data_IF_887226428042
#
_entry.id   IF_887226428042
#
_cell.length_a   1.000
_cell.length_b   1.000
_cell.length_c   1.000
_cell.angle_alpha   90.00
_cell.angle_beta   90.00
_cell.angle_gamma   90.00
#
_symmetry.space_group_name_H-M   'P 1'
#
loop_
_entity.id
_entity.type
_entity.pdbx_description
1 polymer ?
#
# COMPACT_ATOMS: atom_id res chain seq x y z
N UNK A 1 -1.50 -17.46 -2.82
CA UNK A 1 -1.77 -17.76 -1.76
C UNK A 1 -0.54 -19.08 -0.99
N UNK A 2 -0.40 -19.69 -1.61
CA UNK A 2 1.02 -20.95 -1.28
C UNK A 2 1.90 -20.24 -0.80
N UNK A 3 2.64 -19.53 -1.21
CA UNK A 3 3.82 -19.10 -1.00
C UNK A 3 3.76 -18.00 0.60
N UNK A 4 2.83 -17.20 0.74
CA UNK A 4 2.38 -16.42 1.65
C UNK A 4 2.35 -17.42 2.79
N UNK A 5 1.47 -18.66 2.64
CA UNK A 5 1.05 -19.54 3.67
C UNK A 5 2.37 -19.98 3.83
N UNK A 6 2.92 -20.74 3.00
CA UNK A 6 4.30 -21.49 3.30
C UNK A 6 5.24 -20.75 4.42
N UNK A 7 5.66 -19.39 3.99
CA UNK A 7 5.90 -18.40 4.78
C UNK A 7 5.63 -18.10 6.19
N UNK A 8 3.88 -17.87 6.44
CA UNK A 8 3.66 -17.93 7.40
C UNK A 8 4.01 -18.98 8.09
N UNK A 9 3.32 -20.38 7.90
CA UNK A 9 3.83 -21.52 8.82
C UNK A 9 5.43 -21.71 9.04
N UNK A 10 6.18 -21.34 8.28
CA UNK A 10 7.20 -21.29 8.13
C UNK A 10 8.27 -20.50 9.64
N UNK A 11 7.93 -19.06 9.27
CA UNK A 11 8.64 -18.04 9.65
C UNK A 11 7.89 -17.51 11.20
N UNK A 12 6.53 -17.36 11.10
CA UNK A 12 5.60 -16.92 12.03
C UNK A 12 5.72 -15.96 12.09
N UNK A 13 5.88 -15.35 13.71
CA UNK A 13 5.69 -14.36 14.00
C UNK A 13 7.00 -13.10 13.26
N UNK A 14 8.36 -14.28 12.98
CA UNK A 14 9.58 -13.43 12.06
C UNK A 14 9.22 -13.36 10.86
N UNK A 15 8.30 -13.79 9.93
CA UNK A 15 7.70 -13.79 8.77
C UNK A 15 8.35 -12.15 8.11
N UNK A 16 9.31 -12.00 6.96
CA UNK A 16 10.17 -11.29 6.37
C UNK A 16 9.16 -10.30 5.23
N UNK A 17 9.00 -9.12 5.71
CA UNK A 17 8.56 -8.13 3.96
C UNK A 17 9.17 -8.73 2.78
N UNK A 18 10.00 -9.34 2.49
CA UNK A 18 10.97 -9.58 1.37
C UNK A 18 11.30 -11.44 1.55
N UNK A 19 11.10 -11.76 0.15
CA UNK A 19 12.00 -13.20 0.18
C UNK A 19 12.76 -13.86 -1.71
N UNK A 20 13.25 -14.41 -2.09
CA UNK A 20 13.91 -14.58 -2.71
C UNK A 20 12.67 -15.39 -3.68
N UNK A 21 12.74 -15.14 -4.83
CA UNK A 21 11.67 -15.89 -5.68
C UNK A 21 11.45 -17.14 -5.58
N UNK A 22 12.60 -18.12 -4.70
CA UNK A 22 12.51 -18.91 -4.55
C UNK A 22 12.32 -19.59 -3.17
N UNK A 23 11.77 -18.15 -2.63
CA UNK A 23 11.45 -18.37 -1.14
C UNK A 23 12.74 -18.34 -0.04
N UNK A 24 14.14 -18.27 -0.41
CA UNK A 24 14.89 -18.31 0.42
C UNK A 24 14.96 -16.90 0.71
N UNK A 25 15.81 -16.69 2.25
CA UNK A 25 16.32 -14.91 3.02
C UNK A 25 16.56 -14.47 1.65
N UNK A 26 16.46 -12.81 1.88
CA UNK A 26 17.19 -12.03 1.21
C UNK A 26 18.97 -11.54 1.57
N UNK A 27 19.82 -11.80 0.72
CA UNK A 27 21.12 -11.34 1.07
C UNK A 27 21.18 -9.96 2.04
N UNK A 28 22.21 -9.54 2.96
CA UNK A 28 22.38 -8.35 3.32
C UNK A 28 23.02 -7.59 2.06
N UNK A 29 22.61 -6.31 2.12
CA UNK A 29 22.95 -5.19 1.02
C UNK A 29 23.97 -5.08 0.92
N UNK A 30 24.63 -5.07 -0.41
CA UNK A 30 25.94 -4.66 -0.58
C UNK A 30 26.27 -3.79 -2.22
N UNK A 31 27.28 -2.39 -2.06
CA UNK A 31 27.00 -1.59 -3.38
C UNK A 31 27.91 -2.57 -4.37
N UNK A 32 27.49 -2.23 -5.45
CA UNK A 32 28.37 -2.59 -7.18
C UNK A 32 28.71 -1.26 -7.60
N UNK A 33 29.96 -1.25 -7.77
CA UNK A 33 30.87 -0.78 -8.89
C UNK A 33 30.00 -0.09 -10.10
N UNK A 34 28.94 -0.51 -10.00
CA UNK A 34 28.08 0.23 -11.55
C UNK A 34 27.72 2.03 -11.61
N UNK A 35 27.87 2.50 -12.46
CA UNK A 35 27.13 3.87 -12.23
C UNK A 35 25.29 3.93 -12.78
N UNK A 36 24.84 3.72 -11.78
CA UNK A 36 22.72 3.95 -12.04
C UNK A 36 22.55 5.19 -12.80
N UNK A 37 21.79 4.98 -12.91
CA UNK A 37 21.14 6.05 -14.14
C UNK A 37 19.38 6.53 -13.42
N UNK A 38 19.74 7.80 -13.38
CA UNK A 38 20.27 9.22 -13.59
C UNK A 38 21.46 9.50 -12.74
N UNK A 39 22.65 9.10 -13.00
CA UNK A 39 23.67 9.38 -11.87
C UNK A 39 23.35 8.79 -10.11
N UNK A 40 22.78 7.51 -10.47
CA UNK A 40 22.43 6.36 -9.26
C UNK A 40 23.54 5.94 -8.90
N UNK A 41 22.97 4.80 -8.34
CA UNK A 41 24.46 3.41 -7.58
C UNK A 41 23.83 2.23 -7.55
N UNK A 42 24.35 1.32 -7.65
CA UNK A 42 23.81 0.09 -8.03
C UNK A 42 23.73 -0.95 -6.51
N UNK A 43 23.12 -1.38 -6.38
CA UNK A 43 23.01 -2.64 -5.07
C UNK A 43 22.58 -4.00 -5.50
N UNK A 44 23.11 -4.98 -4.74
CA UNK A 44 22.73 -5.99 -4.74
C UNK A 44 22.09 -6.45 -3.09
N UNK A 45 21.26 -7.23 -3.26
CA UNK A 45 20.70 -7.68 -1.78
C UNK A 45 19.37 -6.91 -0.95
N UNK A 46 18.99 -6.60 0.01
CA UNK A 46 18.35 -5.48 0.84
C UNK A 46 18.47 -5.66 2.13
N UNK A 47 18.35 -4.77 2.88
CA UNK A 47 18.56 -4.34 4.16
C UNK A 47 16.40 -5.08 5.04
N UNK A 48 15.92 -5.24 4.18
CA UNK A 48 14.25 -5.54 4.60
C UNK A 48 14.69 -6.96 4.92
N UNK A 49 16.03 -7.62 4.87
CA UNK A 49 15.98 -8.81 5.55
C UNK A 49 16.20 -9.05 7.04
N UNK A 50 16.08 -7.61 7.62
CA UNK A 50 16.57 -7.82 9.07
C UNK A 50 15.52 -6.42 9.78
N UNK A 51 14.27 -6.01 8.77
CA UNK A 51 13.15 -5.22 9.50
C UNK A 51 12.11 -6.17 9.69
N UNK A 52 11.34 -5.72 10.76
CA UNK A 52 10.09 -6.53 10.62
C UNK A 52 9.08 -5.05 10.49
N UNK A 53 7.81 -5.56 9.82
CA UNK A 53 6.78 -5.07 9.00
C UNK A 53 5.46 -5.57 9.44
N UNK A 54 4.56 -4.82 10.32
CA UNK A 54 3.71 -5.28 10.82
C UNK A 54 2.49 -5.40 9.94
N UNK A 55 2.65 -4.33 8.51
CA UNK A 55 1.26 -4.35 7.58
C UNK A 55 1.34 -5.66 6.74
N UNK A 56 2.89 -6.44 6.78
CA UNK A 56 2.71 -7.82 6.06
C UNK A 56 1.71 -8.27 6.71
N UNK A 57 1.50 -9.01 7.80
CA UNK A 57 0.65 -9.58 8.65
C UNK A 57 -0.83 -9.06 7.62
N UNK A 58 -1.66 -7.98 7.73
CA UNK A 58 -2.33 -7.38 6.90
C UNK A 58 -2.58 -7.90 5.94
N UNK A 59 -1.77 -7.46 4.62
CA UNK A 59 -1.58 -7.67 3.36
C UNK A 59 -1.87 -9.20 3.39
N UNK A 60 -1.22 -10.12 4.13
CA UNK A 60 -1.22 -11.53 3.87
C UNK A 60 -2.70 -11.98 4.18
N UNK A 61 -3.33 -11.60 5.15
CA UNK A 61 -4.81 -11.54 5.47
C UNK A 61 -5.90 -11.26 4.15
N UNK A 62 -5.25 -9.98 3.35
CA UNK A 62 -6.41 -9.36 2.13
C UNK A 62 -5.90 -10.74 1.13
N UNK A 63 -4.74 -11.01 1.14
CA UNK A 63 -4.65 -12.21 0.06
C UNK A 63 -5.34 -13.85 0.47
N UNK A 64 -5.43 -13.74 0.94
CA UNK A 64 -6.09 -15.26 2.33
C UNK A 64 -7.77 -14.77 1.62
N UNK A 65 -8.30 -13.43 1.73
CA UNK A 65 -9.42 -13.41 2.02
C UNK A 65 -10.08 -13.03 0.66
N UNK A 66 -9.33 -12.90 -0.13
CA UNK A 66 -9.09 -13.03 -1.52
C UNK A 66 -9.07 -14.17 -2.29
N UNK A 67 -8.25 -15.14 -1.76
CA UNK A 67 -8.40 -16.67 -2.20
C UNK A 67 -9.62 -17.55 -1.86
N UNK A 68 -10.59 -16.77 -0.52
CA UNK A 68 -11.32 -17.70 0.32
C UNK A 68 -12.75 -17.44 -1.02
N UNK A 69 -12.72 -16.26 -1.35
CA UNK A 69 -13.47 -15.47 -2.20
C UNK A 69 -13.95 -16.08 -3.56
N UNK A 70 -12.87 -16.75 -4.19
CA UNK A 70 -12.38 -17.66 -5.21
C UNK A 70 -12.17 -18.72 -5.10
N UNK A 71 -12.69 -19.55 -3.74
CA UNK A 71 -12.59 -21.40 -3.64
C UNK A 71 -11.55 -21.62 -3.39
N UNK A 72 -10.36 -21.09 -3.46
CA UNK A 72 -8.74 -20.93 -3.47
C UNK A 72 -8.15 -21.37 -2.00
N UNK A 73 -8.80 -21.14 -0.85
CA UNK A 73 -8.24 -21.10 0.69
C UNK A 73 -8.29 -22.12 1.11
N UNK A 74 -7.65 -22.82 1.27
CA UNK A 74 -7.75 -24.42 2.26
C UNK A 74 -7.31 -24.34 3.41
N UNK A 75 -7.40 -25.17 4.10
CA UNK A 75 -6.96 -26.13 5.58
C UNK A 75 -5.50 -24.94 5.86
N UNK A 76 -4.41 -25.10 4.61
CA UNK A 76 -3.46 -24.75 5.15
C UNK A 76 -3.25 -23.11 5.36
N UNK A 77 -3.97 -22.63 4.16
CA UNK A 77 -4.25 -21.33 4.55
C UNK A 77 -4.90 -20.77 5.05
N UNK A 78 -6.16 -21.64 5.97
CA UNK A 78 -6.57 -20.86 7.71
C UNK A 78 -5.92 -20.79 8.50
N UNK A 79 -4.96 -21.49 8.61
CA UNK A 79 -3.69 -22.21 9.97
C UNK A 79 -2.81 -20.71 9.76
N UNK A 80 -2.35 -20.52 8.71
CA UNK A 80 -1.78 -19.36 8.05
C UNK A 80 -1.99 -18.04 8.61
N UNK A 81 -3.69 -18.02 8.65
CA UNK A 81 -4.65 -16.99 8.83
C UNK A 81 -4.25 -16.74 10.39
N UNK A 82 -4.44 -17.69 10.84
CA UNK A 82 -4.24 -17.56 12.56
C UNK A 82 -3.07 -17.42 12.62
N UNK A 83 -1.74 -17.72 12.66
CA UNK A 83 -0.76 -17.20 12.55
C UNK A 83 -0.51 -15.44 12.42
N UNK A 84 -1.19 -15.08 11.49
CA UNK A 84 -1.19 -13.69 10.81
C UNK A 84 -1.97 -13.09 12.31
N UNK A 85 -3.33 -13.12 12.22
CA UNK A 85 -4.04 -12.45 13.42
C UNK A 85 -3.14 -12.79 14.33
N UNK A 86 -2.53 -13.65 14.97
CA UNK A 86 -2.32 -13.94 16.59
C UNK A 86 -0.66 -13.05 16.48
N UNK A 87 -0.49 -13.11 15.67
CA UNK A 87 1.25 -11.89 15.44
C UNK A 87 0.37 -10.58 15.53
N UNK A 88 -0.58 -9.89 14.54
CA UNK A 88 -1.16 -9.05 14.97
C UNK A 88 -1.26 -8.69 16.27
N UNK A 89 -2.15 -9.35 16.69
CA UNK A 89 -2.30 -9.08 18.16
C UNK A 89 -1.56 -9.14 19.23
N UNK A 90 -0.38 -9.78 19.07
CA UNK A 90 0.68 -10.03 19.86
C UNK A 90 1.98 -8.88 19.64
N UNK A 91 2.08 -8.19 18.69
CA UNK A 91 3.22 -7.18 18.06
C UNK A 91 2.27 -5.51 17.87
N UNK A 92 1.21 -5.74 17.90
CA UNK A 92 0.52 -4.39 17.52
C UNK A 92 1.30 -3.37 17.92
N UNK A 93 1.62 -3.37 19.44
CA UNK A 93 2.51 -2.49 20.03
C UNK A 93 3.87 -1.65 19.36
N UNK A 94 4.80 -2.43 19.02
CA UNK A 94 6.06 -2.64 18.43
C UNK A 94 5.85 -2.48 17.11
N UNK A 95 7.39 -1.29 17.65
CA UNK A 95 7.76 -0.20 16.53
C UNK A 95 7.80 -0.91 15.05
N UNK A 96 7.63 -0.39 14.07
CA UNK A 96 7.77 -1.63 12.58
C UNK A 96 8.55 -0.53 11.59
N UNK A 97 8.98 -1.13 10.53
CA UNK A 97 9.47 -0.10 9.36
C UNK A 97 8.60 0.40 8.73
N UNK A 98 7.46 0.29 8.43
CA UNK A 98 6.66 0.32 7.38
C UNK A 98 6.65 -0.47 6.13
N UNK A 99 5.80 0.30 5.15
CA UNK A 99 5.98 0.01 3.82
C UNK A 99 7.02 1.04 2.69
N UNK A 100 7.35 1.73 3.36
CA UNK A 100 8.65 2.70 2.54
C UNK A 100 10.19 2.27 3.66
N UNK A 101 10.05 1.16 4.49
CA UNK A 101 11.31 1.18 4.89
C UNK A 101 12.01 2.23 5.78
N UNK A 102 11.00 2.94 6.39
CA UNK A 102 11.95 4.12 6.95
C UNK A 102 12.60 3.54 8.73
N UNK A 103 12.79 4.52 9.55
CA UNK A 103 13.08 4.21 10.85
C UNK A 103 11.87 3.49 11.48
N UNK A 104 12.05 3.06 12.44
CA UNK A 104 11.08 1.80 12.90
C UNK A 104 10.47 2.74 14.03
N UNK A 105 8.90 2.60 13.66
CA UNK A 105 8.24 3.84 14.21
C UNK A 105 6.56 2.91 14.36
N UNK A 106 5.45 3.62 15.49
CA UNK A 106 4.17 2.68 15.11
C UNK A 106 3.41 3.95 14.21
N UNK A 107 3.66 3.13 12.74
CA UNK A 107 2.93 3.58 11.72
C UNK A 107 1.66 3.54 11.76
N UNK A 108 0.85 4.62 11.41
CA UNK A 108 -0.37 4.65 11.20
C UNK A 108 -1.12 3.69 10.39
N UNK A 109 -0.46 3.86 8.92
CA UNK A 109 -0.84 2.85 7.89
C UNK A 109 -0.85 1.09 8.13
N UNK A 110 0.30 0.73 9.10
CA UNK A 110 0.49 -0.99 9.20
C UNK A 110 -0.52 -1.21 10.21
N UNK A 111 -0.75 -0.09 10.92
CA UNK A 111 -2.10 -0.45 11.84
C UNK A 111 -3.37 -0.93 11.43
N UNK A 112 -3.30 0.22 10.35
CA UNK A 112 -4.78 0.21 9.58
C UNK A 112 -5.31 -1.30 8.28
N UNK A 113 -3.76 -1.03 7.90
CA UNK A 113 -3.41 -2.40 6.64
C UNK A 113 -4.50 -3.68 7.63
N UNK A 114 -3.72 -3.94 8.77
CA UNK A 114 -3.94 -4.95 9.55
C UNK A 114 -5.57 -4.90 10.08
N UNK A 115 -5.92 -4.16 10.38
CA UNK A 115 -7.27 -4.01 10.69
C UNK A 115 -8.28 -3.90 9.17
N UNK A 116 -7.51 -3.83 8.17
CA UNK A 116 -7.98 -4.37 6.65
C UNK A 116 -8.16 -5.54 5.92
N UNK A 117 -7.37 -6.32 6.68
CA UNK A 117 -6.92 -7.62 6.71
C UNK A 117 -7.77 -8.64 7.12
N UNK A 118 -7.95 -8.07 8.89
CA UNK A 118 -8.60 -8.92 9.88
C UNK A 118 -9.80 -8.80 9.04
N UNK A 119 -10.47 -7.60 8.66
CA UNK A 119 -12.28 -7.26 8.71
C UNK A 119 -12.65 -8.18 7.77
N UNK A 120 -11.59 -7.90 5.88
CA UNK A 120 -11.89 -9.03 5.16
C UNK A 120 -11.86 -10.46 5.43
N UNK A 121 -11.03 -11.25 5.74
CA UNK A 121 -10.85 -12.51 6.17
C UNK A 121 -11.85 -12.98 6.92
N UNK A 122 -12.72 -11.63 8.53
CA UNK A 122 -13.82 -12.34 9.11
C UNK A 122 -15.27 -12.62 8.72
N UNK A 123 -15.34 -11.59 7.51
CA UNK A 123 -16.85 -11.97 6.64
C UNK A 123 -16.85 -13.48 6.17
N UNK A 124 -15.35 -14.22 5.83
CA UNK A 124 -15.58 -15.41 5.86
C UNK A 124 -15.52 -16.55 7.07
N UNK A 125 -15.01 -15.88 8.05
CA UNK A 125 -14.84 -16.69 8.93
C UNK A 125 -15.54 -17.38 10.03
N UNK A 126 -15.52 -18.52 10.29
CA UNK A 126 -16.00 -19.30 11.63
C UNK A 126 -16.86 -18.04 12.61
N UNK A 127 -18.04 -18.11 13.02
CA UNK A 127 -18.69 -17.36 14.16
C UNK A 127 -17.61 -16.72 15.50
N UNK A 128 -16.73 -17.60 15.55
CA UNK A 128 -16.08 -17.61 16.89
C UNK A 128 -14.59 -16.48 15.93
N UNK A 129 -14.32 -16.81 15.18
CA UNK A 129 -13.19 -16.14 14.74
C UNK A 129 -13.37 -15.09 14.02
N UNK A 130 -14.69 -14.61 13.30
CA UNK A 130 -15.30 -13.78 13.02
C UNK A 130 -15.42 -12.63 13.77
N UNK A 131 -15.92 -12.84 15.08
CA UNK A 131 -15.88 -11.71 16.34
C UNK A 131 -14.55 -11.28 16.79
N UNK A 132 -13.75 -12.20 17.04
CA UNK A 132 -12.61 -12.06 17.38
C UNK A 132 -11.55 -11.29 16.12
N UNK A 133 -11.63 -11.77 15.32
CA UNK A 133 -10.77 -10.62 14.38
C UNK A 133 -11.49 -9.30 13.96
N UNK A 134 -12.68 -9.05 14.03
CA UNK A 134 -13.45 -8.22 13.99
C UNK A 134 -12.99 -6.84 15.30
N UNK A 135 -13.27 -7.59 16.32
CA UNK A 135 -13.00 -6.47 17.70
C UNK A 135 -11.29 -6.50 17.45
N UNK A 136 -10.39 -7.42 16.98
CA UNK A 136 -9.53 -7.05 16.92
C UNK A 136 -9.08 -5.97 16.17
N UNK A 137 -9.39 -5.50 14.57
CA UNK A 137 -9.59 -4.54 13.77
C UNK A 137 -10.23 -3.60 14.12
N UNK A 138 -11.27 -3.31 15.36
CA UNK A 138 -12.06 -2.52 15.63
C UNK A 138 -10.62 -1.62 17.10
N UNK A 139 -10.41 -2.60 17.47
CA UNK A 139 -9.24 -1.90 18.47
C UNK A 139 -8.37 -1.12 17.73
N UNK A 140 -7.41 -1.94 16.72
CA UNK A 140 -6.43 -1.16 15.73
C UNK A 140 -6.89 0.30 15.64
N UNK A 141 -7.76 0.05 15.10
CA UNK A 141 -8.53 1.46 14.19
C UNK A 141 -9.04 2.33 15.33
N UNK A 142 -9.82 2.02 16.54
CA UNK A 142 -9.75 3.07 17.65
C UNK A 142 -8.27 3.52 18.22
N UNK A 143 -7.18 2.68 18.34
CA UNK A 143 -5.69 3.35 19.26
C UNK A 143 -5.30 4.25 18.04
N UNK A 144 -5.49 3.81 16.85
CA UNK A 144 -4.55 4.20 15.36
C UNK A 144 -5.63 5.81 15.44
N UNK A 145 -7.16 6.06 15.65
CA UNK A 145 -7.64 6.89 15.75
C UNK A 145 -6.98 8.10 16.98
N UNK A 146 -7.06 7.57 17.81
CA UNK A 146 -6.72 8.42 19.37
C UNK A 146 -5.20 9.23 19.21
N UNK A 147 -4.66 8.62 18.71
CA UNK A 147 -2.87 8.86 18.25
C UNK A 147 -2.47 9.20 17.45
N UNK A 148 -3.39 8.87 16.56
CA UNK A 148 -2.65 9.52 14.79
C UNK A 148 -4.17 10.01 13.73
N UNK A 149 -4.91 10.95 14.80
CA UNK A 149 -5.73 11.99 13.90
C UNK A 149 -5.27 13.22 14.54
N UNK A 150 -4.63 14.35 12.72
CA UNK A 150 -4.00 15.29 13.03
C UNK A 150 -5.24 16.48 13.91
N UNK A 151 -5.08 17.54 14.50
CA UNK A 151 -6.16 18.29 14.88
C UNK A 151 -6.60 18.71 13.53
N UNK A 152 -6.45 18.91 12.22
CA UNK A 152 -6.93 18.95 11.21
C UNK A 152 -8.46 17.66 10.70
N UNK A 153 -8.58 17.14 11.12
CA UNK A 153 -9.33 15.51 11.16
C UNK A 153 -8.58 14.43 10.23
N UNK A 154 -7.57 14.86 9.61
CA UNK A 154 -6.98 13.35 8.70
C UNK A 154 -5.90 13.06 9.28
N UNK A 155 -5.70 11.36 8.72
CA UNK A 155 -4.72 10.90 9.15
C UNK A 155 -3.11 11.67 9.41
N UNK A 156 -2.78 10.98 10.60
CA UNK A 156 -0.66 11.47 10.16
C UNK A 156 -0.31 9.96 10.43
N UNK A 157 1.26 10.28 9.75
CA UNK A 157 2.06 9.39 9.57
C UNK A 157 2.25 8.37 10.91
N UNK A 158 2.34 8.94 11.85
CA UNK A 158 2.66 7.82 13.61
C UNK A 158 2.07 8.62 14.21
N UNK A 159 1.86 8.65 15.53
CA UNK A 159 1.39 9.53 16.97
C UNK A 159 2.65 10.28 17.03
N UNK A 160 3.54 10.28 16.47
CA UNK A 160 4.72 11.76 16.41
C UNK A 160 5.45 12.48 15.53
N UNK A 161 4.42 12.00 14.03
CA UNK A 161 4.89 12.23 13.02
C UNK A 161 3.62 12.89 12.17
N UNK A 162 3.09 13.98 12.44
CA UNK A 162 2.25 14.92 11.77
C UNK A 162 1.80 14.92 10.26
N UNK A 163 2.69 14.20 9.37
CA UNK A 163 3.24 14.33 8.19
C UNK A 163 2.41 13.38 7.40
N UNK A 164 1.87 14.03 6.53
CA UNK A 164 1.35 13.13 5.35
C UNK A 164 1.96 11.90 4.48
N UNK A 165 1.23 11.22 3.84
CA UNK A 165 1.77 9.99 3.55
C UNK A 165 0.91 9.00 2.51
N UNK A 166 1.37 8.54 1.57
CA UNK A 166 0.34 8.03 0.00
C UNK A 166 -0.16 6.67 0.54
N UNK A 167 0.41 5.97 1.70
CA UNK A 167 0.50 4.65 2.44
C UNK A 167 -0.86 5.36 3.12
N UNK A 168 -1.30 6.02 3.48
CA UNK A 168 -2.52 6.24 4.19
C UNK A 168 -3.75 6.38 3.49
N UNK A 169 -3.92 6.35 1.76
CA UNK A 169 -4.60 6.46 0.90
C UNK A 169 -5.17 4.61 0.89
N UNK A 170 -4.61 4.01 1.39
CA UNK A 170 -4.41 2.26 0.93
C UNK A 170 -5.44 1.90 2.23
N UNK A 171 -5.55 2.07 3.50
CA UNK A 171 -6.52 1.43 4.22
C UNK A 171 -7.68 1.33 3.69
N UNK A 172 -8.44 2.35 3.79
CA UNK A 172 -9.69 2.58 3.06
C UNK A 172 -10.03 2.15 1.71
N UNK A 173 -9.16 1.75 0.89
CA UNK A 173 -9.34 0.91 -0.44
C UNK A 173 -9.15 -0.33 0.09
N UNK A 174 -8.71 -0.65 1.12
CA UNK A 174 -8.22 -2.00 1.37
C UNK A 174 -9.84 -2.67 2.24
N UNK A 175 -10.55 -1.59 3.03
CA UNK A 175 -11.50 -1.56 3.80
C UNK A 175 -11.46 -1.64 4.89
N UNK A 176 -10.27 -1.27 4.97
CA UNK A 176 -10.16 -0.67 7.30
C UNK A 176 -11.04 0.13 7.84
N UNK A 177 -11.55 1.17 6.82
CA UNK A 177 -13.08 2.15 7.19
C UNK A 177 -13.57 2.10 6.12
N UNK A 178 -15.01 2.77 6.33
CA UNK A 178 -16.28 3.16 5.10
C UNK A 178 -15.19 3.87 3.98
N UNK A 179 -15.67 3.89 3.18
CA UNK A 179 -15.41 4.92 1.86
C UNK A 179 -15.58 6.11 2.27
N UNK A 180 -16.32 6.65 2.45
CA UNK A 180 -16.59 8.04 3.15
C UNK A 180 -16.24 8.45 4.61
N UNK A 181 -15.85 7.73 5.17
CA UNK A 181 -14.95 7.86 6.39
C UNK A 181 -14.38 9.79 6.15
N UNK A 182 -14.67 10.25 7.66
CA UNK A 182 -14.38 11.92 6.84
C UNK A 182 -12.32 11.99 7.53
N UNK A 183 -12.07 11.36 8.11
CA UNK A 183 -11.02 11.05 7.97
C UNK A 183 -10.06 10.41 6.81
N UNK A 184 -10.10 9.88 5.76
CA UNK A 184 -10.09 9.40 4.62
C UNK A 184 -10.14 10.59 3.52
N UNK A 185 -11.63 11.05 3.71
CA UNK A 185 -12.01 12.42 3.07
C UNK A 185 -10.80 13.39 3.14
N UNK A 186 -10.40 13.62 4.48
CA UNK A 186 -9.52 15.04 4.62
C UNK A 186 -8.51 14.61 4.56
N UNK A 187 -7.63 13.63 4.53
CA UNK A 187 -6.18 12.57 4.01
C UNK A 187 -6.18 12.95 2.82
N UNK A 188 -7.60 12.20 1.63
CA UNK A 188 -7.07 12.46 0.53
C UNK A 188 -6.85 13.85 0.09
N UNK A 189 -7.65 14.70 0.57
CA UNK A 189 -8.05 16.23 -0.03
C UNK A 189 -6.52 17.05 0.07
N UNK A 190 -5.80 16.52 1.46
CA UNK A 190 -5.05 16.98 1.85
C UNK A 190 -3.55 16.74 1.19
N UNK A 191 -3.36 15.04 0.79
CA UNK A 191 -2.50 14.84 0.13
C UNK A 191 -2.66 15.29 -1.41
N UNK A 192 -4.03 15.30 -1.93
CA UNK A 192 -3.93 15.84 -2.99
C UNK A 192 -3.25 17.25 -3.38
N UNK A 193 -3.50 17.70 -2.63
CA UNK A 193 -2.71 19.15 -2.58
C UNK A 193 -1.28 20.08 -2.53
N UNK A 194 -0.94 18.69 -1.05
CA UNK A 194 0.26 19.08 -0.55
C UNK A 194 1.72 17.66 -1.29
N UNK A 195 0.99 16.48 -1.85
CA UNK A 195 2.02 16.02 -1.97
C UNK A 195 1.64 15.29 -3.89
N UNK A 196 1.43 16.03 -4.55
CA UNK A 196 0.93 15.92 -6.03
C UNK A 196 1.38 16.78 -6.58
N UNK A 197 1.72 16.82 -8.09
CA UNK A 197 2.40 17.90 -9.35
C UNK A 197 1.65 17.19 -10.10
N UNK A 198 1.01 18.09 -11.32
CA UNK A 198 0.83 17.53 -12.81
C UNK A 198 -0.18 15.93 -12.57
N UNK A 199 -0.64 15.50 -11.81
CA UNK A 199 -1.21 14.11 -11.69
C UNK A 199 -0.13 12.82 -11.36
N UNK A 200 1.37 13.59 -10.87
CA UNK A 200 1.72 12.69 -10.34
C UNK A 200 2.09 12.68 -9.01
N UNK A 201 2.27 11.65 -7.92
CA UNK A 201 1.60 11.85 -6.55
C UNK A 201 3.13 10.76 -6.06
N UNK A 202 3.60 11.33 -4.70
CA UNK A 202 5.12 11.77 -3.99
C UNK A 202 4.71 11.15 -3.01
N UNK A 203 5.60 10.32 -2.42
CA UNK A 203 5.63 9.21 -1.19
C UNK A 203 4.84 10.16 0.35
N UNK A 204 5.76 10.78 0.97
CA UNK A 204 5.52 11.50 1.70
C UNK A 204 6.98 12.97 1.52
N UNK A 205 6.61 14.09 2.52
CA UNK A 205 7.65 15.55 1.93
C UNK A 205 8.67 15.19 2.94
N UNK A 206 9.73 15.27 2.42
CA UNK A 206 11.58 14.59 2.92
C UNK A 206 11.88 16.03 3.60
N UNK A 207 11.53 17.55 3.10
CA UNK A 207 12.26 18.80 3.55
C UNK A 207 11.03 19.57 2.96
N UNK A 208 11.67 21.07 2.83
CA UNK A 208 11.17 21.83 2.12
C UNK A 208 11.33 22.10 0.66
N UNK A 209 12.38 21.23 0.33
CA UNK A 209 12.66 21.91 -1.45
C UNK A 209 11.25 21.53 -1.56
N UNK A 210 11.02 21.56 -3.25
CA UNK A 210 9.64 21.22 -4.38
C UNK A 210 9.84 19.79 -4.05
N UNK A 211 8.79 19.53 -4.67
CA UNK A 211 8.66 17.52 -4.37
C UNK A 211 9.49 16.92 -5.43
N UNK A 212 9.67 17.12 -6.64
CA UNK A 212 10.21 16.73 -7.66
C UNK A 212 11.65 16.86 -7.64
N UNK A 213 12.40 17.76 -6.53
CA UNK A 213 13.40 18.25 -6.45
C UNK A 213 14.11 17.57 -5.18
N UNK A 214 13.30 16.82 -4.61
CA UNK A 214 13.83 16.19 -3.00
C UNK A 214 13.35 14.47 -4.03
N UNK A 215 12.32 13.83 -4.53
CA UNK A 215 12.29 12.70 -5.21
C UNK A 215 11.70 12.76 -6.34
N UNK A 216 11.30 11.46 -7.13
CA UNK A 216 11.13 11.56 -8.16
C UNK A 216 9.31 11.14 -7.91
N UNK A 217 8.80 11.09 -8.59
CA UNK A 217 6.90 10.54 -8.11
C UNK A 217 6.75 9.69 -8.57
N UNK A 218 6.34 8.90 -7.24
CA UNK A 218 6.43 7.20 -7.21
C UNK A 218 5.40 6.77 -7.98
N UNK A 219 5.39 5.84 -8.94
CA UNK A 219 3.51 5.58 -9.61
C UNK A 219 2.95 4.86 -9.41
N UNK A 220 3.82 4.49 -8.52
CA UNK A 220 2.51 3.09 -7.45
C UNK A 220 1.38 4.61 -6.87
N UNK A 221 2.02 5.55 -6.27
CA UNK A 221 0.46 6.24 -5.73
C UNK A 221 0.04 7.03 -6.84
N UNK A 222 0.40 7.57 -8.14
CA UNK A 222 -0.67 7.85 -8.66
C UNK A 222 -1.79 6.54 -9.02
N UNK A 223 -1.54 5.43 -8.98
CA UNK A 223 -2.68 4.69 -9.02
C UNK A 223 -3.03 4.21 -7.81
N UNK A 224 -2.50 4.47 -6.54
CA UNK A 224 -3.15 4.85 -5.87
C UNK A 224 -4.11 5.73 -5.69
N UNK A 225 -4.17 6.90 -6.16
CA UNK A 225 -4.95 7.54 -6.31
C UNK A 225 -6.00 7.98 -7.14
N UNK A 226 -5.83 7.34 -8.15
CA UNK A 226 -6.94 6.44 -9.58
C UNK A 226 -7.84 5.82 -8.29
N UNK A 227 -7.45 5.00 -7.94
CA UNK A 227 -8.16 4.21 -6.89
C UNK A 227 -8.65 4.78 -6.10
N UNK A 228 -8.26 6.15 -4.98
CA UNK A 228 -9.52 6.83 -4.24
C UNK A 228 -10.08 7.52 -4.73
N UNK A 229 -10.06 8.19 -5.81
CA UNK A 229 -10.78 8.91 -6.57
C UNK A 229 -12.30 8.14 -7.02
N UNK A 230 -11.55 7.32 -7.82
CA UNK A 230 -12.85 5.77 -8.40
C UNK A 230 -13.25 5.88 -7.14
N UNK A 231 -12.94 5.41 -5.70
CA UNK A 231 -14.09 5.13 -4.39
C UNK A 231 -14.66 5.90 -4.01
N UNK A 232 -14.66 7.16 -4.37
CA UNK A 232 -15.12 8.51 -3.99
C UNK A 232 -16.35 8.71 -5.09
N UNK A 233 -16.74 8.43 -6.20
CA UNK A 233 -17.20 8.17 -7.50
C UNK A 233 -16.34 9.20 -8.76
N UNK A 234 -15.36 9.79 -8.24
CA UNK A 234 -14.89 10.63 -9.16
C UNK A 234 -14.42 9.94 -10.73
N UNK A 235 -15.01 9.25 -11.44
CA UNK A 235 -14.42 8.47 -12.63
C UNK A 235 -13.41 9.25 -13.44
N UNK A 236 -13.59 10.71 -13.68
CA UNK A 236 -13.46 11.08 -14.70
C UNK A 236 -11.74 11.64 -14.26
N UNK A 237 -11.67 12.10 -12.90
CA UNK A 237 -10.43 12.00 -12.09
C UNK A 237 -9.61 10.92 -12.07
N UNK A 238 -10.21 9.78 -11.37
CA UNK A 238 -9.38 8.76 -11.18
C UNK A 238 -9.13 7.94 -12.74
N UNK A 239 -9.74 8.28 -14.34
CA UNK A 239 -9.18 8.29 -15.57
C UNK A 239 -7.89 9.05 -15.99
N UNK A 240 -8.07 10.42 -15.18
CA UNK A 240 -7.15 11.01 -15.81
C UNK A 240 -5.61 10.56 -14.51
N UNK A 241 -5.94 10.33 -13.29
CA UNK A 241 -4.47 9.73 -12.67
C UNK A 241 -4.09 8.67 -13.35
N UNK A 242 -4.88 7.35 -13.86
CA UNK A 242 -4.91 6.52 -14.39
C UNK A 242 -3.91 6.64 -15.44
N UNK A 243 -4.42 7.46 -16.56
CA UNK A 243 -3.65 7.76 -17.77
C UNK A 243 -2.49 8.57 -17.60
N UNK A 244 -2.58 9.17 -16.81
CA UNK A 244 -1.24 9.90 -16.36
C UNK A 244 -0.16 9.35 -16.37
N UNK A 245 -0.30 8.36 -15.55
CA UNK A 245 0.76 7.28 -14.64
C UNK A 245 1.13 6.13 -15.76
N UNK A 246 0.18 5.25 -16.53
CA UNK A 246 0.44 4.87 -17.49
C UNK A 246 1.12 5.22 -18.63
N UNK A 247 1.21 6.96 -18.81
CA UNK A 247 2.20 7.15 -19.74
C UNK A 247 3.30 7.25 -19.41
N UNK A 248 3.64 6.96 -18.30
CA UNK A 248 5.43 7.40 -17.71
C UNK A 248 6.14 5.45 -18.03
N UNK A 249 4.86 4.66 -18.91
CA UNK A 249 5.26 3.58 -19.21
C UNK A 249 6.35 3.53 -20.29
N UNK A 250 7.52 2.74 -19.99
CA UNK A 250 9.05 2.57 -20.94
C UNK A 250 8.58 1.65 -22.18
N UNK A 251 9.39 1.87 -22.99
CA UNK A 251 9.57 1.29 -24.19
C UNK A 251 9.47 0.08 -24.56
N UNK A 252 9.49 -0.82 -23.21
CA UNK A 252 9.59 -2.52 -23.14
C UNK A 252 8.19 -2.79 -22.38
N UNK A 253 7.52 -1.75 -22.17
CA UNK A 253 6.20 -2.33 -21.37
C UNK A 253 6.01 -2.14 -19.87
N UNK A 254 7.59 -1.48 -19.57
CA UNK A 254 8.08 -1.57 -17.70
C UNK A 254 7.59 -0.17 -17.49
N UNK A 255 7.26 -0.50 -16.15
CA UNK A 255 6.99 1.17 -15.35
C UNK A 255 8.42 0.76 -14.04
N UNK A 256 9.32 1.71 -13.99
CA UNK A 256 9.91 2.06 -12.99
C UNK A 256 9.60 2.61 -11.77
N UNK A 257 10.11 2.19 -10.70
CA UNK A 257 9.51 3.26 -9.22
C UNK A 257 9.14 4.41 -9.78
N UNK A 258 9.83 5.53 -9.83
CA UNK A 258 9.71 6.78 -10.05
C UNK A 258 9.64 7.44 -11.29
N UNK A 259 9.15 8.32 -11.93
CA UNK A 259 8.79 8.99 -13.01
C UNK A 259 9.54 10.59 -12.25
N UNK A 260 10.32 11.04 -12.65
CA UNK A 260 11.14 12.14 -12.71
C UNK A 260 10.34 13.59 -13.62
N UNK A 261 9.33 14.38 -12.90
CA UNK A 261 8.58 15.23 -13.66
C UNK A 261 9.44 16.17 -14.11
N UNK A 262 10.24 16.98 -13.78
CA UNK A 262 11.04 17.78 -14.59
C UNK A 262 12.10 17.43 -15.68
N UNK A 263 12.73 16.05 -15.40
CA UNK A 263 13.53 15.56 -16.22
C UNK A 263 12.22 14.92 -17.36
N UNK A 264 11.35 14.29 -16.90
CA UNK A 264 10.50 13.28 -17.91
C UNK A 264 10.75 12.41 -18.19
N UNK A 265 11.90 11.83 -17.01
CA UNK A 265 12.02 10.36 -17.37
C UNK A 265 12.24 9.34 -16.54
N UNK A 266 12.30 8.19 -16.97
CA UNK A 266 11.85 6.99 -15.78
C UNK A 266 13.27 7.20 -14.90
N UNK A 267 12.89 7.07 -13.59
CA UNK A 267 13.89 6.90 -12.39
C UNK A 267 13.65 5.86 -11.58
N UNK A 268 14.34 5.44 -10.24
CA UNK A 268 14.84 4.29 -9.79
C UNK A 268 14.38 3.00 -10.13
N UNK A 269 14.55 1.91 -9.72
CA UNK A 269 14.03 0.67 -9.69
C UNK A 269 13.34 0.11 -11.19
N UNK A 270 13.87 -0.73 -12.26
CA UNK A 270 13.07 -0.67 -12.98
C UNK A 270 13.52 -3.01 -13.45
N UNK A 271 12.53 -3.56 -13.64
CA UNK A 271 11.09 -3.60 -13.45
C UNK A 271 10.28 -3.28 -12.20
N UNK A 272 9.66 -2.43 -11.55
CA UNK A 272 9.15 -2.38 -10.27
C UNK A 272 7.77 -3.35 -9.96
N UNK A 273 7.72 -4.24 -9.98
CA UNK A 273 6.84 -4.85 -9.33
C UNK A 273 5.60 -4.51 -8.62
N UNK A 274 5.60 -4.20 -7.84
CA UNK A 274 4.17 -3.32 -7.03
C UNK A 274 3.99 -2.56 -7.93
N UNK A 275 4.54 -1.50 -8.87
CA UNK A 275 4.04 -0.25 -9.89
C UNK A 275 3.17 -1.38 -10.71
N UNK A 276 3.33 -2.05 -11.56
CA UNK A 276 2.76 -3.32 -11.98
C UNK A 276 1.23 -3.90 -11.48
N UNK A 277 1.81 -4.23 -10.68
CA UNK A 277 0.55 -5.15 -9.87
C UNK A 277 -0.57 -4.03 -9.49
N UNK A 278 -0.63 -2.93 -8.84
CA UNK A 278 -1.27 -1.73 -8.57
C UNK A 278 -2.22 -0.96 -10.24
N UNK A 279 -1.20 -1.20 -11.11
CA UNK A 279 -1.39 -0.60 -12.84
C UNK A 279 -2.62 -1.31 -12.87
N UNK A 280 -2.27 -2.64 -13.25
CA UNK A 280 -3.13 -4.29 -13.17
C UNK A 280 -4.62 -3.76 -12.36
N UNK A 281 -4.62 -3.66 -11.34
CA UNK A 281 -5.39 -3.80 -10.47
C UNK A 281 -6.43 -2.81 -10.89
N UNK A 282 -6.16 -1.41 -10.93
CA UNK A 282 -6.55 -0.15 -11.33
C UNK A 282 -7.18 -0.20 -12.78
N UNK A 283 -6.54 -1.22 -13.68
CA UNK A 283 -7.12 -0.95 -14.69
C UNK A 283 -8.19 -2.10 -14.66
N UNK A 284 -8.38 -2.76 -13.81
CA UNK A 284 -9.39 -4.00 -13.55
C UNK A 284 -10.75 -3.13 -12.76
N UNK A 285 -10.22 -2.70 -12.16
CA UNK A 285 -11.29 -1.52 -11.21
C UNK A 285 -12.18 -0.52 -11.54
N UNK A 286 -11.54 0.20 -12.61
CA UNK A 286 -11.50 1.08 -13.56
C UNK A 286 -12.77 0.45 -14.62
N UNK A 287 -12.27 -0.06 -15.15
CA UNK A 287 -13.12 -0.76 -16.03
C UNK A 287 -14.31 -1.87 -15.75
N UNK A 288 -14.58 -2.15 -14.42
CA UNK A 288 -15.33 -2.44 -14.13
C UNK A 288 -16.73 -1.28 -13.42
N UNK A 289 -16.81 -0.41 -13.86
CA UNK A 289 -17.40 0.53 -13.62
C UNK A 289 -18.35 0.89 -15.27
N UNK A 290 -19.60 1.34 -14.91
CA UNK A 290 -21.30 1.20 -16.11
C UNK A 290 -20.07 2.31 -16.67
N UNK A 291 -19.68 2.49 -17.90
CA UNK A 291 -19.52 3.49 -18.75
C UNK A 291 -20.50 4.94 -18.58
N UNK A 292 -20.58 6.16 -18.68
CA UNK A 292 -21.16 7.06 -18.58
C UNK A 292 -22.32 6.79 -20.05
N UNK A 293 -23.36 7.07 -20.06
CA UNK A 293 -24.28 6.79 -20.97
C UNK A 293 -23.67 7.75 -22.01
N UNK A 294 -23.61 7.60 -24.02
CA UNK A 294 -23.08 8.46 -24.82
C UNK A 294 -24.05 9.71 -24.70
N UNK A 295 -23.13 10.90 -24.22
CA UNK A 295 -23.42 12.18 -23.92
C UNK A 295 -24.98 12.59 -25.56
N UNK A 296 -26.01 12.73 -24.76
CA UNK A 296 -27.13 13.36 -25.35
C UNK A 296 -26.87 14.81 -25.55
N UNK A 297 -25.83 14.64 -26.86
CA UNK A 297 -25.72 16.95 -27.66
C UNK A 297 -27.25 16.86 -27.92
N UNK A 298 -28.07 17.17 -27.42
CA UNK A 298 -29.31 17.52 -27.69
C UNK A 298 -28.96 19.02 -27.86
N UNK A 299 -29.27 20.03 -28.60
CA UNK A 299 -29.71 20.05 -30.17
C UNK A 299 -29.69 21.97 -30.52
#
# INVERSE_FOLDING_TARGET
MRFVAARLHQDGPRTSPAYTATGGRIPDQSGLDLPGYPGGYDRVGNWVNRQFQLDVFGEALLLLAAAHRYGRLDADGWRAAEIAADTIATRRHEPDAGIWELDDRIWTHSRLICAAGLRSLAQAASAGHSRHWTALADSLLAEAAATSTHPSGRWQRSPDDPGLDAALLLPPLRGALPAHDPRTLRTLRAYTRELTDDHYAYRFRHDERPLHEAEGAFLLCGYVMALAEHQQGDQEEALRWFERNRAACGPPGLYAEEYDVGQRQLRGNLPQAFVHALMLETATRLSDAPLPPPNSRGG
#
